data_IF_569408983644
#
_entry.id   IF_569408983644
#
_cell.length_a   1.000
_cell.length_b   1.000
_cell.length_c   1.000
_cell.angle_alpha   90.00
_cell.angle_beta   90.00
_cell.angle_gamma   90.00
#
_symmetry.space_group_name_H-M   'P 1'
#
loop_
_entity.id
_entity.type
_entity.pdbx_description
1 polymer ?
#
# COMPACT_ATOMS: atom_id res chain seq x y z
N UNK A 1 -29.15 -18.64 86.21
CA UNK A 1 -30.69 -18.86 85.99
C UNK A 1 -30.89 -19.05 84.96
N UNK A 2 -31.07 -20.31 84.20
CA UNK A 2 -31.31 -21.73 84.82
C UNK A 2 -31.37 -22.88 83.92
N UNK A 3 -30.60 -23.32 84.08
CA UNK A 3 -31.27 -24.95 84.13
C UNK A 3 -30.95 -25.42 82.40
N UNK A 4 -30.37 -26.17 82.21
CA UNK A 4 -29.91 -27.26 82.47
C UNK A 4 -30.74 -28.60 82.56
N UNK A 5 -31.03 -29.12 81.34
CA UNK A 5 -31.19 -30.92 81.75
C UNK A 5 -30.66 -31.76 80.64
N UNK A 6 -29.85 -32.73 80.19
CA UNK A 6 -29.48 -33.61 79.49
C UNK A 6 -30.43 -34.79 79.44
N UNK A 7 -30.18 -36.32 79.18
CA UNK A 7 -28.69 -37.21 78.76
C UNK A 7 -28.77 -37.72 77.54
N UNK A 8 -28.03 -38.84 77.60
CA UNK A 8 -27.31 -39.49 76.47
C UNK A 8 -28.20 -41.22 76.60
N UNK A 9 -27.73 -41.78 75.95
CA UNK A 9 -27.29 -42.97 75.91
C UNK A 9 -27.47 -43.70 74.37
N UNK A 10 -26.26 -44.69 74.01
CA UNK A 10 -26.27 -45.11 72.62
C UNK A 10 -27.22 -46.56 73.21
N UNK A 11 -27.11 -47.59 72.47
CA UNK A 11 -27.03 -49.16 72.04
C UNK A 11 -28.69 -49.42 71.95
N UNK A 12 -28.88 -49.76 70.30
CA UNK A 12 -28.72 -51.17 70.15
C UNK A 12 -29.32 -51.42 68.64
N UNK A 13 -28.31 -52.35 67.84
CA UNK A 13 -29.05 -52.92 66.58
C UNK A 13 -30.10 -53.52 67.08
N UNK A 14 -30.84 -53.89 65.73
CA UNK A 14 -31.60 -55.41 65.25
C UNK A 14 -31.59 -54.82 64.16
N UNK A 15 -30.78 -55.56 63.34
CA UNK A 15 -31.35 -56.06 61.72
C UNK A 15 -32.20 -57.27 61.89
N UNK A 16 -32.23 -58.30 60.85
CA UNK A 16 -32.76 -57.65 59.31
C UNK A 16 -33.93 -58.00 58.81
N UNK A 17 -34.55 -57.26 57.56
CA UNK A 17 -35.60 -58.02 56.91
C UNK A 17 -35.52 -57.00 55.47
N UNK A 18 -35.37 -58.00 54.82
CA UNK A 18 -35.04 -57.56 53.26
C UNK A 18 -36.43 -57.48 52.54
N UNK A 19 -36.22 -56.15 51.90
CA UNK A 19 -37.44 -56.31 50.46
C UNK A 19 -36.32 -55.33 49.73
N UNK A 20 -35.85 -56.61 48.55
CA UNK A 20 -36.04 -56.03 47.11
C UNK A 20 -36.66 -55.10 46.47
N UNK A 21 -36.01 -54.03 46.23
CA UNK A 21 -36.78 -53.35 45.00
C UNK A 21 -35.50 -53.24 43.71
N UNK A 22 -35.70 -54.27 42.86
CA UNK A 22 -34.31 -53.80 41.97
C UNK A 22 -35.50 -52.75 40.93
N UNK A 23 -35.21 -51.96 41.36
CA UNK A 23 -35.67 -50.34 40.15
C UNK A 23 -34.83 -50.75 38.97
N UNK A 24 -34.98 -51.00 37.81
CA UNK A 24 -34.47 -51.15 36.64
C UNK A 24 -34.43 -50.27 35.91
N UNK A 25 -32.93 -49.13 35.91
CA UNK A 25 -32.77 -48.34 35.53
C UNK A 25 -32.84 -48.77 34.19
N UNK A 26 -33.83 -47.81 33.56
CA UNK A 26 -34.44 -48.06 32.04
C UNK A 26 -33.21 -47.84 30.94
N UNK A 27 -32.68 -48.42 29.52
CA UNK A 27 -31.70 -47.82 29.06
C UNK A 27 -31.94 -46.82 28.25
N UNK A 28 -32.84 -45.72 28.60
CA UNK A 28 -33.39 -44.67 28.02
C UNK A 28 -32.53 -43.43 28.23
N UNK A 29 -32.06 -43.44 29.93
CA UNK A 29 -30.86 -41.95 30.28
C UNK A 29 -29.80 -42.54 29.99
N UNK A 30 -29.25 -43.18 29.33
CA UNK A 30 -27.68 -43.38 29.43
C UNK A 30 -27.84 -43.01 27.77
N UNK A 31 -28.52 -43.05 27.04
CA UNK A 31 -28.59 -42.82 25.45
C UNK A 31 -28.68 -41.35 25.51
N UNK A 32 -29.53 -40.52 26.14
CA UNK A 32 -29.59 -39.11 26.12
C UNK A 32 -28.55 -38.67 26.65
N UNK A 33 -27.94 -38.59 27.85
CA UNK A 33 -27.06 -38.34 28.34
C UNK A 33 -25.46 -38.30 27.42
N UNK A 34 -25.35 -39.70 26.96
CA UNK A 34 -24.45 -39.74 25.53
C UNK A 34 -24.40 -38.66 24.61
N UNK A 35 -25.73 -38.41 23.93
CA UNK A 35 -26.15 -37.66 23.07
C UNK A 35 -25.82 -36.34 23.00
N UNK A 36 -26.79 -35.53 24.29
CA UNK A 36 -25.59 -34.10 24.61
C UNK A 36 -25.03 -34.52 24.89
N UNK A 37 -23.79 -35.61 25.45
CA UNK A 37 -22.44 -35.16 25.93
C UNK A 37 -21.40 -35.00 24.46
N UNK A 38 -21.97 -36.02 23.05
CA UNK A 38 -21.64 -35.67 22.10
C UNK A 38 -21.83 -34.77 20.91
N UNK A 39 -23.00 -34.17 21.49
CA UNK A 39 -23.86 -33.06 20.79
C UNK A 39 -23.12 -31.46 21.82
N UNK A 40 -22.64 -31.51 22.82
CA UNK A 40 -21.86 -30.43 23.38
C UNK A 40 -20.11 -30.92 22.93
N UNK A 41 -19.46 -31.93 22.72
CA UNK A 41 -17.96 -31.83 22.92
C UNK A 41 -17.67 -31.73 21.06
N UNK A 42 -19.03 -32.00 20.23
CA UNK A 42 -18.86 -31.92 18.69
C UNK A 42 -19.06 -29.94 18.81
N UNK A 43 -20.07 -29.55 19.52
CA UNK A 43 -19.94 -27.80 19.16
C UNK A 43 -19.06 -27.04 20.19
N UNK A 44 -18.29 -27.54 21.19
CA UNK A 44 -17.13 -27.20 21.88
C UNK A 44 -15.65 -27.18 20.77
N UNK A 45 -15.77 -28.85 20.17
CA UNK A 45 -14.76 -28.54 19.42
C UNK A 45 -15.45 -28.01 17.94
N UNK A 46 -16.10 -27.22 17.20
CA UNK A 46 -15.91 -26.73 16.10
C UNK A 46 -16.04 -24.83 16.83
N UNK A 47 -16.53 -24.35 17.74
CA UNK A 47 -16.41 -23.35 18.20
C UNK A 47 -14.74 -23.14 18.67
N UNK A 48 -13.57 -24.28 19.35
CA UNK A 48 -12.49 -23.83 19.02
C UNK A 48 -11.93 -24.06 17.88
N UNK A 49 -11.94 -24.62 17.03
CA UNK A 49 -11.32 -24.20 16.14
C UNK A 49 -11.86 -23.83 15.28
N UNK A 50 -12.98 -23.35 15.09
CA UNK A 50 -13.10 -21.82 14.54
C UNK A 50 -12.53 -19.95 15.45
N UNK A 51 -12.35 -20.38 16.73
CA UNK A 51 -11.41 -19.37 17.87
C UNK A 51 -10.58 -19.54 17.24
N UNK A 52 -9.33 -20.55 16.64
CA UNK A 52 -7.99 -20.14 16.47
C UNK A 52 -8.08 -20.42 14.72
N UNK A 53 -8.75 -21.13 14.16
CA UNK A 53 -9.02 -20.94 12.87
C UNK A 53 -9.22 -19.57 12.29
N UNK A 54 -9.98 -19.05 12.72
CA UNK A 54 -10.33 -17.92 11.38
C UNK A 54 -9.58 -16.58 12.15
N UNK A 55 -9.18 -16.38 13.27
CA UNK A 55 -7.82 -15.34 13.62
C UNK A 55 -6.62 -15.53 12.88
N UNK A 56 -6.26 -17.04 12.87
CA UNK A 56 -4.85 -17.30 12.32
C UNK A 56 -5.25 -17.30 10.66
N UNK A 57 -6.03 -17.35 10.33
CA UNK A 57 -6.00 -17.51 9.03
C UNK A 57 -6.36 -15.85 8.17
N UNK A 58 -7.27 -15.17 8.94
CA UNK A 58 -6.63 -13.49 9.01
C UNK A 58 -5.40 -12.98 9.11
N UNK A 59 -5.34 -13.59 10.42
CA UNK A 59 -3.18 -12.85 10.51
C UNK A 59 -2.66 -13.19 9.22
N UNK A 60 -2.79 -14.47 8.97
CA UNK A 60 -1.91 -14.68 7.87
C UNK A 60 -2.30 -14.29 6.17
N UNK A 61 -3.23 -14.17 6.38
CA UNK A 61 -3.56 -13.37 5.08
C UNK A 61 -3.16 -11.83 5.11
N UNK A 62 -3.57 -11.04 6.16
CA UNK A 62 -2.95 -9.96 6.61
C UNK A 62 -1.54 -10.00 6.58
N UNK A 63 -0.85 -10.72 6.86
CA UNK A 63 0.50 -10.91 7.18
C UNK A 63 1.60 -10.84 5.51
N UNK A 64 0.97 -11.66 4.74
CA UNK A 64 0.88 -12.44 3.30
C UNK A 64 0.88 -11.32 2.35
N UNK A 65 -0.84 -10.18 2.63
CA UNK A 65 -1.27 -9.27 1.78
C UNK A 65 -0.02 -8.38 1.27
N UNK A 66 0.81 -8.02 1.77
CA UNK A 66 1.77 -7.22 1.19
C UNK A 66 2.38 -7.97 -0.33
N UNK A 67 2.42 -9.35 -0.15
CA UNK A 67 3.23 -9.98 -1.65
C UNK A 67 2.14 -10.88 -2.21
N UNK A 68 0.97 -10.75 -1.26
CA UNK A 68 -0.51 -11.11 -2.65
C UNK A 68 -0.99 -10.37 -3.43
N UNK A 69 -0.93 -8.86 -2.71
CA UNK A 69 -1.41 -7.67 -4.01
C UNK A 69 -0.54 -7.35 -5.36
N UNK A 70 -1.10 -7.40 -6.36
CA UNK A 70 -0.75 -7.54 -7.83
C UNK A 70 -0.25 -5.67 -7.50
N UNK A 71 0.97 -5.28 -7.85
CA UNK A 71 1.59 -3.90 -7.64
C UNK A 71 0.69 -3.74 -9.28
N UNK A 72 -0.33 -2.54 -8.64
CA UNK A 72 -0.64 -1.30 -10.19
C UNK A 72 0.08 -0.44 -9.89
N UNK A 73 0.73 -0.22 -11.12
CA UNK A 73 1.73 1.36 -11.75
C UNK A 73 1.17 2.10 -10.91
N UNK A 74 2.49 2.46 -9.98
CA UNK A 74 2.42 3.96 -9.01
C UNK A 74 1.46 5.15 -10.01
N UNK A 75 0.50 5.72 -9.79
CA UNK A 75 -0.69 6.36 -10.40
C UNK A 75 -1.64 6.19 -9.15
N UNK A 76 -2.00 7.37 -8.56
CA UNK A 76 -3.02 7.33 -8.07
C UNK A 76 -4.69 6.96 -8.59
N UNK A 77 -5.05 5.58 -7.87
CA UNK A 77 -6.33 6.01 -8.64
C UNK A 77 -7.25 6.64 -8.30
N UNK A 78 -6.92 7.91 -7.29
CA UNK A 78 -7.98 9.19 -7.41
C UNK A 78 -7.71 10.27 -8.66
N UNK A 79 -6.63 10.17 -9.37
CA UNK A 79 -6.84 10.84 -10.75
C UNK A 79 -8.18 10.26 -11.76
N UNK A 80 -8.98 11.00 -11.82
CA UNK A 80 -10.18 10.64 -12.77
C UNK A 80 -9.69 9.91 -14.08
N UNK A 81 -8.78 10.29 -14.66
CA UNK A 81 -8.27 9.50 -15.75
C UNK A 81 -8.42 8.03 -16.36
N UNK A 82 -9.04 7.06 -15.59
CA UNK A 82 -9.52 5.99 -15.76
C UNK A 82 -8.47 5.22 -16.51
N UNK A 83 -8.48 4.45 -17.44
CA UNK A 83 -7.44 3.83 -17.98
C UNK A 83 -6.60 4.31 -19.04
N UNK A 84 -6.74 5.45 -19.60
CA UNK A 84 -5.71 6.66 -19.92
C UNK A 84 -4.55 6.85 -19.63
N UNK A 85 -4.58 7.08 -18.43
CA UNK A 85 -4.00 7.84 -17.43
C UNK A 85 -3.09 6.58 -16.36
N UNK A 86 -2.91 5.40 -17.05
CA UNK A 86 -2.23 4.56 -16.21
C UNK A 86 -0.92 4.66 -15.94
N UNK A 87 -0.34 4.89 -15.21
CA UNK A 87 0.63 4.89 -14.57
C UNK A 87 1.16 6.55 -14.89
N UNK A 88 0.77 7.69 -14.95
CA UNK A 88 0.84 8.84 -14.97
C UNK A 88 0.64 9.49 -13.81
N UNK A 89 1.38 10.40 -13.34
CA UNK A 89 0.90 10.89 -12.25
C UNK A 89 0.34 12.67 -12.50
N UNK A 90 -0.75 12.99 -11.97
CA UNK A 90 -1.25 14.03 -11.82
C UNK A 90 0.20 15.45 -11.25
N UNK A 91 0.25 16.22 -12.52
CA UNK A 91 0.93 17.29 -11.84
C UNK A 91 0.36 18.28 -10.32
N UNK A 92 0.92 18.79 -9.87
CA UNK A 92 0.27 20.22 -8.91
C UNK A 92 0.05 21.29 -9.61
N UNK A 93 0.26 21.17 -11.11
CA UNK A 93 0.31 22.87 -11.74
C UNK A 93 -0.56 22.40 -12.86
N UNK A 94 -1.44 23.21 -13.26
CA UNK A 94 -1.71 23.69 -15.02
C UNK A 94 -1.05 24.35 -15.74
N UNK A 95 -1.84 24.02 -17.24
CA UNK A 95 -1.59 24.62 -18.31
C UNK A 95 -1.43 26.28 -18.26
N UNK A 96 -2.24 26.76 -17.43
CA UNK A 96 -2.28 28.40 -17.45
C UNK A 96 -0.74 28.68 -16.89
N UNK A 97 -0.86 27.80 -15.75
CA UNK A 97 0.73 28.17 -15.08
C UNK A 97 1.84 28.36 -16.05
N UNK A 98 1.96 27.46 -16.80
CA UNK A 98 2.87 27.76 -17.82
C UNK A 98 3.08 28.50 -18.61
N UNK A 99 4.46 29.51 -18.44
CA UNK A 99 4.42 30.27 -19.82
C UNK A 99 4.72 30.05 -21.10
N UNK A 100 3.85 31.12 -21.86
CA UNK A 100 3.65 30.81 -23.45
C UNK A 100 4.75 31.22 -24.03
N UNK A 101 5.78 31.79 -23.67
CA UNK A 101 6.84 32.31 -24.50
C UNK A 101 7.93 30.81 -24.18
N UNK A 102 7.36 29.98 -23.91
CA UNK A 102 8.38 28.80 -24.09
C UNK A 102 9.31 28.66 -23.01
N UNK A 103 9.46 29.24 -21.29
CA UNK A 103 10.16 29.57 -20.31
C UNK A 103 10.23 27.82 -19.46
N UNK A 104 11.15 27.05 -18.79
CA UNK A 104 11.16 26.44 -18.68
C UNK A 104 10.45 26.60 -17.15
N UNK A 105 9.55 25.90 -16.64
CA UNK A 105 9.13 25.84 -15.13
C UNK A 105 9.65 24.45 -14.96
N UNK A 106 10.40 24.65 -13.43
CA UNK A 106 10.32 23.26 -12.64
C UNK A 106 9.21 23.06 -11.31
N UNK A 107 9.07 21.70 -11.85
CA UNK A 107 7.69 21.17 -11.01
C UNK A 107 8.11 19.66 -10.13
N UNK A 108 7.69 19.62 -9.09
CA UNK A 108 8.29 18.70 -7.82
C UNK A 108 7.16 17.43 -8.41
N UNK A 109 8.01 16.31 -9.05
CA UNK A 109 6.24 15.19 -8.52
C UNK A 109 6.77 15.01 -7.55
N UNK A 110 4.64 14.45 -6.83
CA UNK A 110 4.47 13.89 -5.98
C UNK A 110 3.40 12.86 -6.29
N UNK A 111 4.17 11.42 -5.61
CA UNK A 111 2.97 10.06 -5.73
C UNK A 111 2.81 9.56 -4.79
N UNK A 112 2.09 8.78 -4.47
CA UNK A 112 1.70 8.01 -3.56
C UNK A 112 2.64 7.06 -2.95
N UNK A 113 3.69 6.83 -1.80
CA UNK A 113 4.40 5.65 -1.61
C UNK A 113 3.91 4.80 -1.11
N UNK A 114 3.61 3.62 -1.82
CA UNK A 114 2.80 2.53 -0.82
C UNK A 114 4.34 1.72 -0.90
N UNK A 115 4.13 1.32 0.92
CA UNK A 115 5.67 0.31 1.67
C UNK A 115 4.26 -1.29 1.51
N UNK A 116 4.83 -2.01 2.06
CA UNK A 116 4.35 -3.37 2.64
C UNK A 116 3.24 -2.88 3.33
N UNK A 117 3.16 -2.29 4.10
CA UNK A 117 2.05 -1.87 5.20
C UNK A 117 1.54 -0.51 5.86
N UNK A 118 2.00 0.27 4.62
CA UNK A 118 1.75 1.66 4.96
C UNK A 118 1.73 2.66 3.68
N UNK A 119 0.69 3.44 3.76
CA UNK A 119 0.41 4.25 2.23
C UNK A 119 0.82 5.99 2.87
N UNK A 120 1.84 6.44 1.83
CA UNK A 120 1.82 7.65 2.49
C UNK A 120 1.89 8.25 0.73
N UNK A 121 0.90 8.80 1.07
CA UNK A 121 0.34 10.70 0.35
C UNK A 121 1.30 11.48 -0.71
N UNK A 122 1.28 11.93 -1.33
CA UNK A 122 1.87 13.38 -1.73
C UNK A 122 3.15 13.47 -1.55
N UNK A 123 4.03 12.34 -1.47
CA UNK A 123 5.73 12.41 -1.19
C UNK A 123 6.28 12.39 -2.40
N UNK A 124 7.33 13.18 -2.44
CA UNK A 124 8.14 13.89 -3.65
C UNK A 124 9.07 12.80 -4.51
N UNK A 125 8.80 12.25 -5.29
CA UNK A 125 9.53 10.99 -6.17
C UNK A 125 10.46 11.78 -6.59
N UNK A 126 10.66 13.17 -7.25
CA UNK A 126 11.81 13.85 -8.18
C UNK A 126 10.77 15.25 -8.54
N UNK A 127 11.77 15.72 -9.49
CA UNK A 127 11.37 17.11 -10.13
C UNK A 127 11.99 16.78 -11.51
N UNK A 128 10.91 17.85 -12.41
CA UNK A 128 10.90 17.88 -14.28
C UNK A 128 10.94 19.35 -14.11
N UNK A 129 11.41 19.23 -15.51
CA UNK A 129 11.06 20.78 -16.30
C UNK A 129 10.12 20.48 -17.46
N UNK A 130 9.63 21.60 -17.34
CA UNK A 130 8.10 21.54 -18.37
C UNK A 130 8.56 22.62 -19.18
N UNK A 131 8.30 22.69 -20.58
CA UNK A 131 8.02 23.65 -21.26
C UNK A 131 7.04 24.33 -22.29
N UNK A 132 6.04 25.03 -22.14
CA UNK A 132 4.83 25.50 -22.87
C UNK A 132 5.25 25.70 -24.19
N UNK A 133 5.42 24.91 -25.08
CA UNK A 133 5.51 24.94 -26.90
C UNK A 133 4.27 26.03 -27.53
N UNK A 134 4.42 26.34 -29.04
CA UNK A 134 3.42 26.66 -29.44
C UNK A 134 1.98 25.80 -29.45
N UNK A 135 0.83 26.01 -29.76
CA UNK A 135 -0.23 25.10 -30.04
C UNK A 135 -0.50 24.35 -28.69
N UNK A 136 0.20 24.46 -27.75
CA UNK A 136 -0.41 24.22 -25.89
C UNK A 136 0.24 22.33 -26.39
N UNK A 137 1.58 22.86 -27.10
CA UNK A 137 2.80 21.54 -27.03
C UNK A 137 3.29 21.40 -25.84
N UNK A 138 3.34 20.34 -24.82
CA UNK A 138 4.35 20.50 -23.75
C UNK A 138 5.46 19.40 -23.99
N UNK A 139 6.79 19.99 -23.49
CA UNK A 139 7.69 18.76 -23.14
C UNK A 139 8.04 19.12 -22.08
N UNK A 140 8.53 17.85 -21.78
CA UNK A 140 8.51 17.41 -20.19
C UNK A 140 9.96 16.95 -20.12
N UNK A 141 11.24 17.24 -19.20
CA UNK A 141 12.48 16.56 -19.34
C UNK A 141 12.58 16.42 -17.84
N UNK A 142 13.45 14.94 -17.73
CA UNK A 142 13.92 14.97 -15.94
C UNK A 142 14.38 15.67 -15.45
N UNK A 143 14.68 16.14 -14.44
CA UNK A 143 15.62 17.11 -13.70
C UNK A 143 16.83 16.17 -13.61
N UNK A 144 17.22 15.04 -13.87
CA UNK A 144 18.36 14.48 -14.05
C UNK A 144 19.34 14.66 -14.35
N UNK A 145 20.84 14.75 -14.50
CA UNK A 145 21.45 14.59 -15.79
C UNK A 145 21.88 13.25 -15.60
N UNK A 146 22.23 13.08 -17.20
CA UNK A 146 22.10 11.65 -17.81
C UNK A 146 23.81 11.52 -17.71
N UNK A 147 24.41 12.01 -17.54
CA UNK A 147 26.11 11.90 -16.53
C UNK A 147 26.17 11.28 -15.57
N UNK A 148 26.05 11.31 -14.37
CA UNK A 148 25.86 11.16 -12.97
C UNK A 148 25.09 11.19 -11.90
N UNK A 149 23.89 11.98 -12.65
CA UNK A 149 22.63 11.70 -11.42
C UNK A 149 22.32 13.15 -10.77
N UNK A 150 23.40 14.33 -11.01
CA UNK A 150 23.03 15.19 -10.43
C UNK A 150 21.98 16.14 -11.40
N UNK A 151 21.49 17.22 -10.11
CA UNK A 151 20.63 18.18 -10.82
C UNK A 151 21.14 18.75 -11.98
N UNK A 152 19.71 19.54 -13.24
CA UNK A 152 20.10 20.34 -14.12
C UNK A 152 19.08 21.36 -13.78
N UNK A 153 20.25 22.54 -13.84
CA UNK A 153 19.14 23.72 -13.69
C UNK A 153 18.81 24.41 -14.74
N UNK A 154 18.21 25.31 -15.16
CA UNK A 154 17.74 26.35 -15.78
C UNK A 154 18.26 27.81 -15.76
N UNK A 155 19.30 28.34 -16.97
CA UNK A 155 19.36 29.35 -16.98
C UNK A 155 19.17 30.48 -17.77
N UNK A 156 18.64 31.35 -17.35
CA UNK A 156 17.34 32.62 -17.78
C UNK A 156 18.24 33.25 -18.56
N UNK A 157 19.68 33.38 -18.30
CA UNK A 157 20.64 34.39 -18.79
C UNK A 157 21.25 33.90 -19.58
N UNK A 158 21.50 32.46 -20.00
CA UNK A 158 22.19 31.47 -21.23
C UNK A 158 20.90 31.01 -21.74
N UNK A 159 19.57 31.33 -21.48
CA UNK A 159 18.86 30.36 -21.88
C UNK A 159 19.04 28.62 -22.41
N UNK A 160 19.61 28.22 -21.12
CA UNK A 160 19.92 27.18 -21.32
C UNK A 160 19.75 25.72 -19.96
N UNK A 161 19.81 24.75 -20.08
CA UNK A 161 19.88 23.71 -19.06
C UNK A 161 21.13 23.69 -18.82
N UNK A 162 21.82 23.32 -17.24
CA UNK A 162 23.02 23.71 -17.01
C UNK A 162 22.91 22.57 -16.19
N UNK A 163 24.03 21.76 -16.22
CA UNK A 163 24.11 20.60 -14.67
C UNK A 163 25.93 21.21 -14.23
N UNK A 164 25.76 21.87 -13.07
CA UNK A 164 27.32 22.60 -12.61
C UNK A 164 28.48 21.46 -12.26
N UNK A 165 27.95 19.97 -11.82
CA UNK A 165 28.76 19.00 -11.34
C UNK A 165 30.39 18.74 -12.54
N UNK A 166 29.91 18.67 -14.05
CA UNK A 166 30.71 18.56 -14.41
C UNK A 166 30.57 19.42 -15.93
N UNK A 167 30.05 20.43 -16.15
CA UNK A 167 29.46 21.26 -16.70
C UNK A 167 28.59 21.04 -17.95
N UNK A 168 28.29 20.00 -17.36
CA UNK A 168 26.95 19.32 -18.95
C UNK A 168 25.60 20.77 -19.05
N UNK A 169 25.55 20.54 -20.14
CA UNK A 169 24.92 21.77 -21.02
C UNK A 169 23.67 21.16 -21.80
N UNK A 170 22.85 21.91 -22.32
CA UNK A 170 21.63 21.14 -23.07
C UNK A 170 21.16 22.41 -23.84
N UNK A 171 20.52 22.57 -25.05
CA UNK A 171 19.49 23.24 -25.24
C UNK A 171 17.97 23.05 -24.63
N UNK A 172 17.13 24.09 -25.17
CA UNK A 172 15.76 23.87 -24.53
C UNK A 172 14.77 22.69 -24.89
N UNK A 173 15.56 21.84 -26.43
CA UNK A 173 14.79 21.02 -26.27
C UNK A 173 15.06 19.58 -25.95
N UNK A 174 16.37 20.28 -24.97
CA UNK A 174 17.04 19.22 -24.36
C UNK A 174 18.24 18.34 -24.73
N UNK A 175 18.52 18.85 -25.95
CA UNK A 175 19.78 18.28 -26.91
C UNK A 175 20.64 18.88 -26.32
N UNK A 176 21.66 17.89 -25.95
CA UNK A 176 23.37 18.20 -25.26
C UNK A 176 23.74 19.13 -26.39
N UNK A 177 24.75 20.38 -25.63
CA UNK A 177 25.46 21.17 -26.85
C UNK A 177 26.61 21.05 -26.27
N UNK A 178 27.01 20.36 -25.51
CA UNK A 178 28.66 19.61 -25.17
C UNK A 178 28.84 17.90 -25.40
N UNK A 179 30.06 17.24 -25.20
CA UNK A 179 30.54 16.05 -24.83
C UNK A 179 30.47 15.59 -23.59
N UNK A 180 30.17 16.03 -22.42
CA UNK A 180 30.41 15.78 -21.34
C UNK A 180 28.91 14.83 -20.95
N UNK A 181 27.95 15.35 -20.99
CA UNK A 181 26.85 13.87 -21.46
C UNK A 181 26.44 13.42 -22.52
N UNK A 182 26.18 11.43 -21.77
CA UNK A 182 26.41 10.88 -22.71
C UNK A 182 25.33 10.42 -23.93
N UNK A 183 24.40 11.32 -23.52
CA UNK A 183 23.05 11.38 -24.23
C UNK A 183 22.16 12.84 -24.11
N UNK A 184 21.22 13.42 -24.72
CA UNK A 184 20.38 14.03 -24.26
C UNK A 184 19.79 14.29 -23.15
N UNK A 185 18.81 15.01 -22.47
CA UNK A 185 17.88 15.11 -21.66
C UNK A 185 17.14 13.99 -21.82
N UNK A 186 16.99 13.25 -20.49
CA UNK A 186 15.84 11.90 -20.17
C UNK A 186 14.57 12.62 -20.41
N UNK A 187 13.62 12.88 -21.98
CA UNK A 187 12.41 13.36 -22.24
C UNK A 187 11.53 12.61 -21.37
N UNK A 188 10.25 12.99 -20.66
CA UNK A 188 9.33 12.49 -20.24
C UNK A 188 7.54 12.52 -20.82
N UNK A 189 7.23 11.25 -20.53
CA UNK A 189 5.50 11.45 -21.60
C UNK A 189 4.93 12.53 -20.69
N UNK A 190 4.38 13.39 -21.11
CA UNK A 190 3.44 14.23 -21.02
C UNK A 190 1.82 14.17 -21.76
N UNK A 191 0.83 14.26 -21.07
CA UNK A 191 -0.95 14.72 -21.64
C UNK A 191 -0.98 15.75 -21.09
N UNK A 192 -2.29 16.09 -22.16
CA UNK A 192 -3.37 17.22 -21.07
C UNK A 192 -4.35 16.16 -20.74
N UNK A 193 -4.94 16.69 -20.09
CA UNK A 193 -6.25 15.98 -19.18
C UNK A 193 -7.36 16.32 -20.20
N UNK A 194 -8.32 16.06 -19.75
CA UNK A 194 -9.34 15.80 -20.36
C UNK A 194 -10.70 17.11 -20.57
N UNK A 195 -9.72 18.07 -19.43
CA UNK A 195 -10.35 19.81 -18.73
C UNK A 195 -9.27 20.36 -19.96
N UNK A 196 -8.30 20.16 -20.69
CA UNK A 196 -7.58 20.85 -21.28
C UNK A 196 -6.47 21.80 -20.47
N UNK A 197 -6.49 20.93 -19.39
CA UNK A 197 -5.94 22.18 -17.90
C UNK A 197 -4.83 21.52 -17.56
N UNK A 198 -5.14 19.97 -16.46
CA UNK A 198 -4.20 18.85 -15.43
C UNK A 198 -3.40 18.49 -16.81
N UNK A 199 -2.15 18.25 -16.23
CA UNK A 199 -1.13 17.78 -16.82
C UNK A 199 -0.45 16.21 -16.27
N UNK A 200 -0.40 15.28 -16.88
CA UNK A 200 -0.36 14.34 -16.25
C UNK A 200 1.08 13.67 -17.01
N UNK A 201 1.81 13.22 -16.30
CA UNK A 201 3.07 12.91 -16.29
C UNK A 201 3.43 11.49 -15.77
N UNK A 202 4.11 10.67 -16.97
CA UNK A 202 5.02 9.62 -16.92
C UNK A 202 6.26 9.56 -16.27
N UNK A 203 6.50 9.94 -15.05
CA UNK A 203 7.58 9.92 -14.31
C UNK A 203 8.38 7.95 -14.44
N UNK A 204 9.89 8.82 -14.51
CA UNK A 204 10.33 7.63 -15.13
C UNK A 204 12.32 8.21 -14.80
N UNK A 205 12.66 7.41 -13.82
CA UNK A 205 14.52 7.88 -14.11
C UNK A 205 14.94 6.71 -14.55
N UNK A 206 16.41 6.89 -14.81
CA UNK A 206 16.92 6.74 -15.85
C UNK A 206 18.18 6.45 -15.76
N UNK A 207 19.43 5.19 -16.27
CA UNK A 207 20.45 4.92 -15.83
C UNK A 207 21.26 6.09 -16.35
N UNK A 208 22.15 6.70 -15.26
CA UNK A 208 23.01 7.84 -15.95
C UNK A 208 24.43 7.01 -16.24
N UNK A 209 25.34 7.37 -16.97
CA UNK A 209 26.53 7.66 -17.74
C UNK A 209 26.47 6.03 -18.76
N UNK A 210 25.55 5.87 -19.31
CA UNK A 210 25.02 5.15 -20.64
C UNK A 210 24.56 6.05 -21.71
N UNK A 211 24.95 5.79 -22.84
CA UNK A 211 24.27 7.12 -24.32
C UNK A 211 23.03 6.10 -24.12
N UNK A 212 22.50 4.69 -24.24
CA UNK A 212 21.21 4.22 -24.03
C UNK A 212 20.56 4.85 -23.02
N UNK A 213 19.11 5.00 -23.03
CA UNK A 213 18.16 5.77 -22.18
C UNK A 213 17.43 4.25 -21.82
N UNK A 214 18.09 4.15 -20.46
CA UNK A 214 17.82 2.78 -19.75
C UNK A 214 16.82 3.08 -18.63
N UNK A 215 15.17 2.72 -18.85
CA UNK A 215 14.83 2.83 -17.64
C UNK A 215 15.04 1.99 -16.58
N UNK A 216 15.06 2.61 -14.95
CA UNK A 216 14.92 1.91 -13.99
C UNK A 216 14.10 1.47 -13.06
#
# INVERSE_FOLDING_TARGET
>A
MSDSETPEEEVRADSPAASETAVTDGPAEASEESRRGLLIQGITAVLSFLLVAVPSTLAGIFYLDPILRKKKGGGDEEGDGGDEFDGFIQLPVTLDALPEDGQPVSVTVKDTLDDAWNRFRDVPVGSVWLRRLPENNIIAFNSICPHLGCSVNYRSGENDFFCPCHTSSFDLDGNKTNEVPPRDMDSLEIKLGPDNQSLWLRYRNFRGATADKIEL
#
